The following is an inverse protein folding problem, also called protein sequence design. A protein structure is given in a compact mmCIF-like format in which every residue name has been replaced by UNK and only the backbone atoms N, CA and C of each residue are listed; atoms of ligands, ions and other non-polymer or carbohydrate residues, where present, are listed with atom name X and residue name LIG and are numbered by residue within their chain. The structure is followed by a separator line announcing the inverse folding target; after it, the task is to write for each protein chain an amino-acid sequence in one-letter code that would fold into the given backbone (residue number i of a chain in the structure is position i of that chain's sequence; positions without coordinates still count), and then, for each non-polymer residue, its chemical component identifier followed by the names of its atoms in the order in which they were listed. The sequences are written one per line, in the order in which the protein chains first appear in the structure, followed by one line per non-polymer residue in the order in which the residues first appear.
data_IF_637111776483
#
_entry.id   IF_637111776483
#
_cell.length_a   1.000
_cell.length_b   1.000
_cell.length_c   1.000
_cell.angle_alpha   90.00
_cell.angle_beta   90.00
_cell.angle_gamma   90.00
#
_symmetry.space_group_name_H-M   'P 1'
#
loop_
_entity.id
_entity.type
_entity.pdbx_description
1 polymer ?
#
# COMPACT_ATOMS: atom_id res chain seq x y z
N UNK A 1 -18.96 -42.70 -48.92
CA UNK A 1 -17.96 -42.04 -49.81
C UNK A 1 -18.51 -40.08 -49.21
N UNK A 2 -18.61 -39.18 -49.10
CA UNK A 2 -18.54 -37.66 -49.13
C UNK A 2 -17.70 -37.05 -49.12
N UNK A 3 -16.86 -36.79 -49.64
CA UNK A 3 -16.02 -35.55 -49.93
C UNK A 3 -16.21 -34.13 -49.11
N UNK A 4 -15.68 -33.50 -48.31
CA UNK A 4 -16.07 -32.60 -47.96
C UNK A 4 -15.02 -31.46 -48.75
N UNK A 5 -15.22 -30.94 -49.42
CA UNK A 5 -14.39 -30.13 -50.20
C UNK A 5 -13.80 -28.75 -49.04
N UNK A 6 -12.67 -28.64 -48.76
CA UNK A 6 -12.33 -27.32 -48.00
C UNK A 6 -12.49 -25.76 -48.75
N UNK A 7 -13.33 -25.12 -49.02
CA UNK A 7 -13.26 -24.22 -49.33
C UNK A 7 -11.89 -23.29 -48.54
N UNK A 8 -11.22 -22.46 -49.22
CA UNK A 8 -9.69 -21.88 -48.75
C UNK A 8 -10.78 -20.23 -48.02
N UNK A 9 -10.71 -20.24 -46.97
CA UNK A 9 -11.09 -18.55 -45.88
C UNK A 9 -10.34 -17.38 -46.31
N UNK A 10 -10.48 -17.14 -47.19
CA UNK A 10 -9.29 -15.38 -47.63
C UNK A 10 -9.29 -14.95 -45.87
N UNK A 11 -8.17 -14.86 -45.90
CA UNK A 11 -6.97 -13.49 -44.61
C UNK A 11 -8.11 -12.61 -44.62
N UNK A 12 -8.11 -11.76 -45.91
CA UNK A 12 -8.66 -10.33 -45.81
C UNK A 12 -9.99 -9.88 -45.22
N UNK A 13 -10.95 -11.14 -45.02
CA UNK A 13 -12.44 -11.22 -44.55
C UNK A 13 -12.85 -10.62 -42.80
N UNK A 14 -11.10 -11.16 -42.42
CA UNK A 14 -11.46 -11.52 -41.05
C UNK A 14 -10.19 -10.23 -40.33
N UNK A 15 -9.91 -9.04 -41.25
CA UNK A 15 -9.11 -8.02 -41.04
C UNK A 15 -10.41 -6.71 -40.48
N UNK A 16 -11.90 -7.05 -41.27
CA UNK A 16 -12.81 -5.84 -41.14
C UNK A 16 -13.57 -5.72 -40.05
N UNK A 17 -13.57 -6.55 -39.13
CA UNK A 17 -14.77 -7.14 -37.84
C UNK A 17 -13.77 -6.54 -36.22
N UNK A 18 -12.37 -5.96 -36.81
CA UNK A 18 -11.67 -4.95 -35.43
C UNK A 18 -11.97 -4.31 -35.32
N UNK A 19 -12.92 -3.46 -34.59
CA UNK A 19 -13.25 -2.36 -33.89
C UNK A 19 -12.11 -1.50 -33.83
N UNK A 20 -11.67 -0.33 -34.94
CA UNK A 20 -10.53 0.65 -34.40
C UNK A 20 -10.30 0.97 -33.01
N UNK A 21 -9.30 0.68 -32.74
CA UNK A 21 -8.16 1.02 -31.57
C UNK A 21 -7.62 0.12 -31.06
N UNK A 22 -6.15 -0.73 -31.98
CA UNK A 22 -4.68 -0.58 -31.42
C UNK A 22 -3.94 0.07 -32.71
N UNK A 23 -3.34 0.65 -31.68
CA UNK A 23 -2.54 1.97 -32.54
C UNK A 23 -0.91 1.08 -32.92
N UNK A 24 -0.79 -0.06 -33.82
CA UNK A 24 0.70 -0.41 -34.26
C UNK A 24 1.48 0.70 -34.23
N UNK A 25 2.64 0.55 -33.59
CA UNK A 25 3.92 1.87 -33.48
C UNK A 25 4.73 1.06 -34.41
N UNK A 26 4.71 1.72 -35.52
CA UNK A 26 5.91 1.26 -36.74
C UNK A 26 7.48 0.55 -35.67
N UNK A 27 7.93 -0.51 -36.06
CA UNK A 27 9.30 -0.81 -35.84
C UNK A 27 10.03 -1.61 -37.32
N UNK A 28 10.49 -0.09 -38.34
CA UNK A 28 11.13 -0.74 -39.26
C UNK A 28 12.43 -0.90 -38.69
N UNK A 29 12.89 -2.08 -38.55
CA UNK A 29 14.89 -2.34 -38.71
C UNK A 29 15.18 -2.42 -40.18
N UNK A 30 16.13 -1.75 -41.03
CA UNK A 30 16.56 -2.29 -41.83
C UNK A 30 17.66 -3.62 -42.18
N UNK A 31 17.15 -4.49 -43.10
CA UNK A 31 17.79 -5.67 -43.59
C UNK A 31 19.16 -5.58 -44.10
N UNK A 32 20.01 -5.70 -43.58
CA UNK A 32 21.28 -6.18 -44.55
C UNK A 32 21.86 -7.25 -44.11
N UNK A 33 22.24 -7.70 -45.17
CA UNK A 33 22.40 -9.35 -45.53
C UNK A 33 23.84 -9.49 -45.17
N UNK A 34 24.64 -10.25 -44.17
CA UNK A 34 25.36 -11.44 -44.02
C UNK A 34 25.45 -12.65 -43.61
N UNK A 35 25.90 -13.35 -44.23
CA UNK A 35 25.15 -14.87 -44.17
C UNK A 35 25.94 -15.49 -42.71
N UNK A 36 25.25 -16.71 -41.88
CA UNK A 36 25.29 -16.98 -40.54
C UNK A 36 26.52 -17.56 -40.09
N UNK A 37 27.53 -18.27 -38.96
CA UNK A 37 28.13 -18.54 -38.82
C UNK A 37 27.50 -19.38 -37.46
N UNK A 38 27.65 -20.77 -37.12
CA UNK A 38 26.97 -21.80 -36.78
C UNK A 38 26.57 -21.83 -34.74
N UNK A 39 25.73 -21.76 -34.03
CA UNK A 39 25.63 -22.20 -33.03
C UNK A 39 24.97 -21.29 -32.35
N UNK A 40 23.03 -21.60 -31.35
CA UNK A 40 22.48 -21.80 -30.46
C UNK A 40 21.21 -20.98 -30.69
N UNK A 41 19.91 -21.96 -31.03
CA UNK A 41 18.51 -21.21 -30.87
C UNK A 41 18.37 -20.12 -30.15
N UNK A 42 18.43 -19.24 -30.60
CA UNK A 42 17.83 -17.52 -30.33
C UNK A 42 15.95 -17.75 -30.25
N UNK A 43 15.66 -16.77 -28.59
CA UNK A 43 15.10 -16.93 -28.02
C UNK A 43 13.64 -15.93 -29.02
N UNK A 44 13.69 -15.54 -29.92
CA UNK A 44 12.63 -15.54 -31.53
C UNK A 44 11.69 -16.79 -31.73
N UNK A 45 12.18 -17.88 -31.31
CA UNK A 45 11.43 -19.17 -31.81
C UNK A 45 10.14 -18.86 -31.25
N UNK A 46 10.38 -19.18 -29.08
CA UNK A 46 9.62 -19.17 -28.50
C UNK A 46 8.70 -18.18 -28.58
N UNK A 47 8.73 -17.13 -28.67
CA UNK A 47 7.80 -16.13 -29.15
C UNK A 47 6.61 -16.17 -30.00
N UNK A 48 6.89 -16.55 -30.94
CA UNK A 48 6.31 -17.18 -32.47
C UNK A 48 5.29 -17.86 -32.24
N UNK A 49 5.86 -19.61 -31.50
CA UNK A 49 4.87 -19.95 -30.80
C UNK A 49 3.90 -19.64 -29.69
N UNK A 50 4.14 -18.90 -28.89
CA UNK A 50 3.44 -18.37 -28.08
C UNK A 50 1.73 -17.40 -28.38
N UNK A 51 2.25 -16.89 -29.42
CA UNK A 51 1.05 -15.76 -29.84
C UNK A 51 0.00 -16.83 -30.93
N UNK A 52 0.84 -18.02 -31.11
CA UNK A 52 -0.05 -19.03 -32.53
C UNK A 52 -1.30 -19.63 -31.57
N UNK A 53 -0.94 -19.81 -30.28
CA UNK A 53 -1.59 -20.64 -29.29
C UNK A 53 -2.51 -19.69 -28.57
N UNK A 54 -2.47 -18.68 -28.98
CA UNK A 54 -3.27 -17.73 -28.19
C UNK A 54 -4.13 -17.25 -29.27
N UNK A 55 -3.49 -17.07 -30.51
CA UNK A 55 -4.42 -17.33 -31.81
C UNK A 55 -5.81 -18.09 -31.97
N UNK A 56 -4.99 -19.76 -31.62
CA UNK A 56 -5.88 -20.95 -31.81
C UNK A 56 -6.77 -20.80 -30.43
N UNK A 57 -6.92 -19.98 -29.54
CA UNK A 57 -7.51 -20.53 -27.84
C UNK A 57 -8.55 -19.01 -28.40
N UNK A 58 -8.45 -17.65 -29.04
CA UNK A 58 -9.35 -17.34 -29.44
C UNK A 58 -9.60 -17.80 -30.36
N UNK A 59 -9.91 -17.73 -31.85
CA UNK A 59 -10.60 -19.29 -32.56
C UNK A 59 -11.78 -19.84 -31.80
N UNK A 60 -11.01 -20.61 -30.77
CA UNK A 60 -12.22 -21.70 -30.13
C UNK A 60 -12.83 -20.94 -29.73
N UNK A 61 -12.68 -19.72 -28.92
CA UNK A 61 -13.73 -18.92 -28.33
C UNK A 61 -14.68 -18.47 -29.09
N UNK A 62 -14.29 -17.80 -29.73
CA UNK A 62 -15.16 -17.50 -31.14
C UNK A 62 -16.45 -18.73 -31.77
N UNK A 63 -15.77 -19.60 -32.11
CA UNK A 63 -16.62 -20.80 -32.70
C UNK A 63 -17.27 -21.31 -31.40
N UNK A 64 -17.16 -21.05 -30.44
CA UNK A 64 -18.16 -22.10 -29.51
C UNK A 64 -19.29 -21.02 -29.16
N UNK A 65 -19.69 -19.18 -29.83
CA UNK A 65 -20.36 -18.51 -28.88
C UNK A 65 -21.44 -18.82 -30.33
N UNK A 66 -21.55 -19.00 -31.74
CA UNK A 66 -22.20 -19.09 -32.81
C UNK A 66 -23.55 -20.19 -32.91
N UNK A 67 -23.03 -21.22 -32.56
CA UNK A 67 -24.18 -22.43 -32.94
C UNK A 67 -24.98 -23.35 -31.76
N UNK A 68 -25.84 -22.72 -31.23
CA UNK A 68 -26.40 -23.76 -30.29
C UNK A 68 -27.36 -24.69 -30.61
N UNK A 69 -28.22 -24.80 -32.07
CA UNK A 69 -28.62 -26.17 -32.61
C UNK A 69 -28.71 -26.44 -33.50
N UNK A 70 -28.54 -27.54 -33.06
CA UNK A 70 -28.47 -29.17 -34.24
C UNK A 70 -26.80 -30.04 -34.09
N UNK A 71 -26.95 -30.86 -33.04
CA UNK A 71 -26.08 -31.58 -33.00
C UNK A 71 -26.20 -33.00 -32.88
N UNK A 72 -25.66 -33.99 -33.55
CA UNK A 72 -25.64 -35.34 -34.05
C UNK A 72 -24.79 -36.43 -32.79
N UNK A 73 -25.80 -37.35 -32.42
CA UNK A 73 -24.88 -38.58 -31.37
C UNK A 73 -23.97 -38.43 -31.01
N UNK A 74 -22.86 -38.53 -32.37
CA UNK A 74 -21.63 -39.09 -32.49
C UNK A 74 -20.60 -37.97 -32.31
N UNK A 75 -21.19 -36.31 -31.20
CA UNK A 75 -20.47 -35.83 -31.35
C UNK A 75 -20.14 -35.42 -29.83
N UNK A 76 -21.22 -35.99 -28.83
CA UNK A 76 -21.02 -35.83 -27.97
C UNK A 76 -19.73 -36.67 -26.73
N UNK A 77 -18.68 -37.41 -27.37
CA UNK A 77 -17.50 -37.98 -27.30
C UNK A 77 -16.38 -36.71 -27.23
N UNK A 78 -16.26 -36.29 -28.51
CA UNK A 78 -15.27 -35.31 -28.79
C UNK A 78 -15.70 -33.95 -28.01
N UNK A 79 -17.25 -33.77 -27.25
CA UNK A 79 -17.22 -32.54 -26.36
C UNK A 79 -16.71 -32.83 -25.42
N UNK A 80 -16.91 -33.85 -24.45
CA UNK A 80 -15.86 -34.27 -22.97
C UNK A 80 -14.54 -34.37 -23.10
N UNK A 81 -14.15 -34.34 -24.38
CA UNK A 81 -12.10 -34.49 -24.66
C UNK A 81 -12.14 -32.90 -24.82
N UNK A 82 -12.90 -31.77 -25.51
CA UNK A 82 -12.85 -30.62 -25.53
C UNK A 82 -12.90 -30.06 -23.80
N UNK A 83 -14.01 -29.92 -23.13
CA UNK A 83 -14.32 -29.95 -21.69
C UNK A 83 -13.09 -30.67 -21.09
N UNK A 84 -12.00 -31.19 -21.18
CA UNK A 84 -10.93 -32.14 -20.65
C UNK A 84 -10.00 -31.38 -20.69
N UNK A 85 -9.72 -30.79 -22.19
CA UNK A 85 -8.62 -29.84 -22.51
C UNK A 85 -9.16 -28.77 -21.80
N UNK A 86 -10.13 -27.80 -22.21
CA UNK A 86 -10.58 -26.69 -21.17
C UNK A 86 -10.33 -26.74 -19.76
N UNK A 87 -9.88 -27.49 -18.96
CA UNK A 87 -9.55 -27.71 -17.93
C UNK A 87 -8.25 -27.53 -17.32
N UNK A 88 -7.70 -28.44 -18.35
CA UNK A 88 -6.27 -28.63 -18.65
C UNK A 88 -5.64 -27.09 -18.48
N UNK A 89 -5.72 -26.69 -20.02
CA UNK A 89 -5.50 -25.15 -19.84
C UNK A 89 -5.55 -24.21 -18.98
N UNK A 90 -7.10 -24.30 -18.44
CA UNK A 90 -7.15 -23.30 -17.27
C UNK A 90 -6.32 -23.63 -16.05
N UNK A 91 -5.89 -24.92 -15.90
CA UNK A 91 -5.15 -25.22 -14.70
C UNK A 91 -3.31 -24.52 -15.11
N UNK A 92 -3.45 -25.11 -16.68
CA UNK A 92 -1.86 -24.53 -16.67
C UNK A 92 -1.42 -22.90 -17.06
N UNK A 93 -2.73 -21.89 -17.30
CA UNK A 93 -2.65 -20.64 -17.18
C UNK A 93 -2.86 -20.27 -15.94
N UNK A 94 -3.35 -20.75 -14.90
CA UNK A 94 -3.29 -20.38 -13.79
C UNK A 94 -1.94 -20.72 -13.08
N UNK A 95 -1.46 -21.86 -13.47
CA UNK A 95 0.19 -21.89 -12.98
C UNK A 95 1.45 -21.74 -13.43
N UNK A 96 1.13 -20.78 -14.79
CA UNK A 96 1.64 -20.03 -15.90
C UNK A 96 2.05 -18.59 -15.51
N UNK A 97 0.53 -18.08 -15.12
CA UNK A 97 0.06 -16.89 -14.17
C UNK A 97 0.97 -16.49 -12.79
N UNK A 98 0.90 -17.89 -12.04
CA UNK A 98 1.38 -18.22 -10.63
C UNK A 98 2.71 -17.74 -10.81
N UNK A 99 3.58 -18.49 -11.81
CA UNK A 99 5.04 -18.86 -12.11
C UNK A 99 5.20 -17.06 -12.59
N UNK A 100 4.96 -16.60 -13.73
CA UNK A 100 4.77 -15.45 -14.16
C UNK A 100 4.88 -14.50 -12.89
N UNK A 101 3.88 -14.26 -12.34
CA UNK A 101 3.45 -13.53 -11.03
C UNK A 101 4.63 -13.55 -9.44
N UNK A 102 5.34 -15.00 -9.59
CA UNK A 102 6.28 -15.45 -8.90
C UNK A 102 7.84 -14.75 -9.10
N UNK A 103 7.74 -14.72 -10.60
CA UNK A 103 8.97 -14.50 -11.36
C UNK A 103 9.40 -12.94 -11.30
N UNK A 104 7.85 -12.19 -11.73
CA UNK A 104 7.90 -10.66 -11.27
C UNK A 104 8.28 -10.32 -9.90
N UNK A 105 7.75 -11.18 -9.25
CA UNK A 105 7.73 -10.70 -7.59
C UNK A 105 9.30 -10.92 -7.08
N UNK A 106 10.20 -12.09 -8.07
CA UNK A 106 11.89 -11.92 -7.94
C UNK A 106 12.46 -10.66 -8.34
N UNK A 107 11.53 -9.77 -9.81
CA UNK A 107 12.39 -8.90 -10.36
C UNK A 107 11.94 -7.44 -9.51
N UNK A 108 11.20 -7.18 -8.71
CA UNK A 108 10.52 -6.04 -7.79
C UNK A 108 9.92 -6.16 -6.86
N UNK A 109 10.63 -6.89 -5.84
CA UNK A 109 9.68 -7.09 -4.39
C UNK A 109 10.36 -5.25 -4.05
N UNK A 110 8.74 -5.12 -3.68
CA UNK A 110 8.33 -3.51 -2.99
C UNK A 110 9.25 -3.33 -1.52
N UNK A 111 9.51 -2.24 -1.28
CA UNK A 111 9.87 -2.19 0.44
C UNK A 111 9.45 -2.88 1.47
N UNK A 112 10.52 -3.66 2.37
CA UNK A 112 9.50 -4.63 3.45
C UNK A 112 9.03 -2.88 4.12
N UNK A 113 8.15 -3.41 4.74
CA UNK A 113 7.39 -2.21 5.71
C UNK A 113 7.38 -2.85 6.90
N UNK A 114 8.30 -3.80 7.50
CA UNK A 114 8.22 -4.24 8.65
C UNK A 114 8.44 -3.45 9.76
N UNK A 115 8.56 -3.18 10.50
CA UNK A 115 9.21 -2.63 11.89
C UNK A 115 7.89 -1.20 12.35
N UNK A 116 9.09 -0.32 13.03
CA UNK A 116 8.15 0.62 13.82
C UNK A 116 8.32 1.83 13.28
N UNK A 117 7.29 2.98 13.01
CA UNK A 117 7.29 4.10 12.70
C UNK A 117 6.76 5.18 13.16
N UNK A 118 7.60 6.17 13.94
CA UNK A 118 6.63 7.26 14.74
C UNK A 118 5.99 8.39 13.58
N UNK A 119 4.87 8.39 13.70
CA UNK A 119 4.37 9.68 12.21
C UNK A 119 4.54 10.84 13.34
N UNK A 120 5.87 11.23 12.80
CA UNK A 120 6.08 12.61 13.42
C UNK A 120 5.09 13.99 13.77
N UNK A 121 5.67 14.58 14.99
CA UNK A 121 4.69 15.77 14.88
C UNK A 121 5.36 16.89 14.06
N UNK A 122 4.91 18.02 13.62
CA UNK A 122 5.28 19.19 12.98
C UNK A 122 5.22 20.53 13.70
N UNK A 123 6.76 20.91 14.74
CA UNK A 123 7.06 21.48 15.45
C UNK A 123 6.32 23.04 14.39
N UNK A 124 5.79 23.63 15.58
CA UNK A 124 5.39 25.36 14.67
C UNK A 124 6.28 26.42 15.85
N UNK A 125 6.26 27.56 15.26
CA UNK A 125 6.91 28.91 16.41
C UNK A 125 5.58 29.29 16.54
N UNK A 126 5.60 30.07 17.42
CA UNK A 126 4.95 31.03 18.31
C UNK A 126 4.18 32.13 16.77
N UNK A 127 4.45 31.79 16.01
CA UNK A 127 3.80 32.75 14.69
C UNK A 127 2.64 31.56 13.70
N UNK A 128 3.12 30.65 14.27
CA UNK A 128 2.50 29.32 13.75
C UNK A 128 3.20 28.82 12.35
N UNK A 129 4.18 29.42 12.30
CA UNK A 129 5.06 28.88 10.44
C UNK A 129 6.06 27.51 11.26
N UNK A 130 5.95 26.55 10.37
CA UNK A 130 6.72 25.49 10.06
C UNK A 130 7.75 25.85 10.86
N UNK A 131 8.36 25.30 11.86
CA UNK A 131 9.38 25.72 12.95
C UNK A 131 10.80 23.84 12.58
N UNK A 132 11.57 24.63 11.05
CA UNK A 132 12.16 23.44 11.19
C UNK A 132 13.74 23.38 11.99
N UNK A 133 13.71 24.06 12.18
CA UNK A 133 15.46 24.02 13.39
C UNK A 133 14.64 23.18 14.31
N UNK A 134 13.28 23.00 14.89
CA UNK A 134 13.24 22.13 16.09
C UNK A 134 12.86 20.79 15.70
N UNK A 135 12.56 20.83 14.27
CA UNK A 135 12.21 19.52 13.51
C UNK A 135 13.22 18.82 13.45
N UNK A 136 14.33 19.35 12.63
CA UNK A 136 15.99 18.77 12.74
C UNK A 136 16.57 18.32 14.07
N UNK A 137 16.04 18.98 14.77
CA UNK A 137 16.60 18.75 16.88
C UNK A 137 15.70 17.54 17.02
N UNK A 138 14.51 17.26 17.00
CA UNK A 138 13.69 15.89 17.09
C UNK A 138 14.36 14.79 15.87
N UNK A 139 14.88 14.87 14.70
CA UNK A 139 14.91 13.79 13.83
C UNK A 139 16.51 13.49 14.10
N UNK A 140 17.57 14.17 15.06
CA UNK A 140 18.80 13.73 15.43
C UNK A 140 18.50 12.74 16.71
N UNK A 141 17.56 13.21 17.58
CA UNK A 141 17.67 12.30 18.55
C UNK A 141 16.63 11.16 17.91
N UNK A 142 15.77 10.79 17.01
CA UNK A 142 15.14 9.70 16.23
C UNK A 142 16.22 9.03 15.75
N UNK A 143 17.28 9.34 15.59
CA UNK A 143 18.24 8.69 14.66
C UNK A 143 19.23 7.80 15.31
N UNK A 144 19.01 7.95 16.87
CA UNK A 144 19.32 6.85 17.97
C UNK A 144 18.23 6.02 18.38
N UNK A 145 16.99 6.21 17.63
CA UNK A 145 16.18 4.72 18.02
C UNK A 145 15.92 4.11 16.94
N UNK A 146 16.17 2.67 16.97
CA UNK A 146 15.86 1.68 15.83
C UNK A 146 14.79 1.30 14.88
N UNK A 147 14.38 3.05 14.81
CA UNK A 147 12.98 2.92 13.84
C UNK A 147 13.37 2.22 12.57
N UNK A 148 12.38 1.40 12.17
CA UNK A 148 12.19 1.11 10.47
C UNK A 148 12.44 2.62 9.60
N UNK A 149 11.99 2.99 10.18
CA UNK A 149 11.33 5.10 8.70
C UNK A 149 10.98 5.53 10.02
N UNK A 150 10.30 6.82 9.27
CA UNK A 150 9.43 7.76 10.00
C UNK A 150 8.60 7.81 8.77
N UNK A 151 7.03 8.52 9.49
CA UNK A 151 5.78 8.81 8.59
C UNK A 151 6.13 10.52 8.69
N UNK A 152 6.19 11.19 8.01
CA UNK A 152 5.58 12.12 7.80
C UNK A 152 4.32 12.50 7.17
N UNK A 153 3.58 13.72 8.14
CA UNK A 153 2.31 14.35 7.39
C UNK A 153 1.10 13.54 7.66
N UNK A 154 1.47 12.45 8.68
CA UNK A 154 0.28 11.36 9.39
C UNK A 154 -0.67 12.47 9.61
N UNK A 155 -1.67 11.89 10.89
CA UNK A 155 -2.92 12.66 11.59
C UNK A 155 -2.18 13.64 12.11
N UNK A 156 -1.11 13.07 13.27
CA UNK A 156 -0.28 13.84 14.16
C UNK A 156 0.97 14.71 13.90
N UNK A 157 1.31 14.89 12.59
CA UNK A 157 1.80 15.86 11.90
C UNK A 157 0.78 17.03 11.20
N UNK A 158 -0.12 16.89 11.99
CA UNK A 158 -1.36 17.97 11.41
C UNK A 158 -1.37 18.63 10.21
N UNK A 159 -1.37 17.69 9.27
CA UNK A 159 -1.33 18.03 7.84
C UNK A 159 -2.73 18.65 7.47
N UNK A 160 -3.79 18.33 7.69
CA UNK A 160 -4.92 19.60 7.20
C UNK A 160 -4.65 20.71 7.20
N UNK A 161 -3.77 20.84 8.15
CA UNK A 161 -3.42 22.52 7.96
C UNK A 161 -1.97 23.17 8.33
N UNK A 162 -1.33 22.08 6.81
CA UNK A 162 -0.66 22.49 6.08
C UNK A 162 -1.14 22.73 4.70
N UNK A 163 -0.01 23.90 4.47
CA UNK A 163 0.12 24.52 2.96
C UNK A 163 0.67 22.79 2.15
N UNK A 164 0.14 23.07 1.04
CA UNK A 164 1.12 22.39 -0.04
C UNK A 164 2.70 22.27 -0.25
N UNK A 165 2.53 23.97 -0.29
CA UNK A 165 4.52 23.68 -0.05
C UNK A 165 5.31 23.57 1.27
N UNK A 166 4.47 23.89 2.31
CA UNK A 166 5.28 23.13 3.73
C UNK A 166 5.34 21.59 3.82
N UNK A 167 4.07 21.17 3.06
CA UNK A 167 4.37 19.75 3.25
C UNK A 167 4.99 18.62 2.59
N UNK A 168 5.59 19.29 1.16
CA UNK A 168 6.77 19.24 0.46
C UNK A 168 8.16 19.57 0.81
N UNK A 169 8.21 20.53 1.66
CA UNK A 169 9.74 20.85 2.28
C UNK A 169 9.51 20.03 3.91
N UNK A 170 8.77 19.97 4.05
CA UNK A 170 8.68 19.10 5.75
C UNK A 170 9.59 17.41 5.10
N UNK A 171 9.09 16.99 4.21
CA UNK A 171 9.45 16.03 3.24
C UNK A 171 11.13 15.92 3.12
N UNK A 172 11.47 16.93 2.45
CA UNK A 172 12.96 17.72 1.92
C UNK A 172 13.42 17.68 2.73
N UNK A 173 13.11 18.22 4.39
CA UNK A 173 13.68 18.12 5.65
C UNK A 173 14.13 17.05 6.20
N UNK A 174 13.10 16.09 6.23
CA UNK A 174 13.38 14.67 6.93
C UNK A 174 14.33 13.98 6.36
N UNK A 175 13.81 13.66 4.85
CA UNK A 175 15.08 13.07 3.91
C UNK A 175 16.50 13.33 4.17
N UNK A 176 16.67 14.83 4.40
CA UNK A 176 18.09 14.99 4.13
C UNK A 176 18.91 14.60 5.68
N UNK A 177 17.67 14.65 6.69
CA UNK A 177 18.74 14.46 7.84
C UNK A 177 17.95 12.62 8.36
N UNK A 178 17.49 12.14 7.74
CA UNK A 178 17.40 10.58 8.09
C UNK A 178 18.55 9.91 7.42
N UNK A 179 18.75 8.83 8.69
CA UNK A 179 20.08 8.39 8.35
C UNK A 179 19.71 7.33 6.97
N UNK A 180 20.52 6.54 6.12
CA UNK A 180 20.86 5.69 5.18
C UNK A 180 19.97 4.36 5.49
N UNK A 181 19.32 4.37 4.55
CA UNK A 181 18.29 2.77 4.89
C UNK A 181 17.19 3.02 5.53
N UNK A 182 16.83 3.75 6.12
CA UNK A 182 15.90 4.24 6.77
C UNK A 182 14.32 4.33 6.10
N UNK A 183 13.16 3.69 5.75
CA UNK A 183 12.22 4.36 4.87
C UNK A 183 11.31 5.24 5.28
N UNK A 184 11.17 6.84 4.59
CA UNK A 184 10.30 7.71 4.43
C UNK A 184 9.30 7.87 3.90
N UNK A 185 8.24 7.53 4.74
CA UNK A 185 6.66 7.43 4.23
C UNK A 185 5.65 8.66 4.37
N UNK A 186 5.34 9.25 3.40
CA UNK A 186 5.04 10.53 3.32
C UNK A 186 3.47 10.82 3.44
N UNK A 187 3.03 11.13 4.25
CA UNK A 187 1.40 11.38 3.70
C UNK A 187 1.03 12.27 2.48
N UNK A 188 0.33 11.78 1.80
CA UNK A 188 -0.06 12.29 0.35
C UNK A 188 -1.40 12.46 -0.04
N UNK A 189 -2.68 11.62 0.92
CA UNK A 189 -3.99 12.05 1.06
C UNK A 189 -4.36 13.43 0.99
N UNK A 190 -5.15 14.01 0.01
CA UNK A 190 -6.07 14.74 -0.18
C UNK A 190 -7.59 14.52 -0.55
N UNK A 191 -8.67 15.79 -0.75
CA UNK A 191 -9.96 15.26 -0.53
C UNK A 191 -10.54 14.65 -2.36
N UNK A 192 -9.30 15.33 -3.13
CA UNK A 192 -9.46 15.12 -4.71
C UNK A 192 -8.56 14.01 -5.31
N UNK A 193 -8.59 13.06 -6.24
CA UNK A 193 -7.77 12.74 -6.52
C UNK A 193 -6.97 13.22 -7.23
N UNK A 194 -6.96 13.82 -8.22
CA UNK A 194 -6.39 14.92 -8.85
C UNK A 194 -5.06 15.19 -7.74
N UNK A 195 -5.66 16.04 -6.53
CA UNK A 195 -4.62 16.71 -6.05
C UNK A 195 -3.85 15.45 -4.92
N UNK A 196 -4.35 14.20 -4.87
CA UNK A 196 -3.53 13.25 -4.17
C UNK A 196 -2.49 13.29 -5.02
N UNK A 197 -2.94 12.72 -6.49
CA UNK A 197 -2.01 12.14 -7.39
C UNK A 197 -0.65 13.43 -7.31
N UNK A 198 -1.25 15.31 -7.22
CA UNK A 198 -0.10 15.92 -7.77
C UNK A 198 0.87 16.32 -6.64
N UNK A 199 0.36 15.96 -5.77
CA UNK A 199 1.06 16.08 -4.33
C UNK A 199 2.04 14.44 -3.96
N UNK A 200 1.96 13.37 -4.30
CA UNK A 200 1.98 12.36 -4.39
C UNK A 200 3.64 11.98 -5.11
N UNK A 201 3.56 12.62 -6.27
CA UNK A 201 4.41 12.96 -7.12
C UNK A 201 5.39 13.95 -6.77
N UNK A 202 4.99 15.00 -5.99
CA UNK A 202 6.34 16.12 -5.41
C UNK A 202 6.82 15.42 -4.29
N UNK A 203 5.80 14.88 -3.27
CA UNK A 203 6.53 14.03 -2.25
C UNK A 203 7.52 13.08 -2.37
N UNK A 204 7.77 12.38 -3.67
CA UNK A 204 8.03 11.15 -4.16
C UNK A 204 9.56 12.03 -4.91
N UNK A 205 9.24 13.17 -5.44
CA UNK A 205 10.48 13.99 -5.98
C UNK A 205 11.41 14.64 -4.97
N UNK A 206 10.87 14.90 -3.36
CA UNK A 206 11.05 15.22 -2.39
C UNK A 206 12.01 14.57 -1.91
N UNK A 207 11.95 13.08 -2.15
CA UNK A 207 12.29 12.26 -1.62
C UNK A 207 12.17 10.88 -0.57
N UNK A 208 10.71 10.69 -1.02
CA UNK A 208 9.63 10.02 -0.02
C UNK A 208 10.09 8.36 -0.73
N UNK A 209 10.29 7.15 0.46
CA UNK A 209 10.38 6.17 -0.75
C UNK A 209 8.86 5.27 -0.78
N UNK A 210 8.10 5.84 0.38
CA UNK A 210 6.92 5.07 0.38
C UNK A 210 5.47 6.68 0.17
N UNK A 211 4.38 6.48 -0.38
CA UNK A 211 3.13 7.43 -0.05
C UNK A 211 2.11 6.66 1.03
N UNK A 212 1.79 7.50 2.14
CA UNK A 212 0.49 6.95 3.28
C UNK A 212 -0.24 8.29 2.68
N UNK A 213 -1.55 7.11 2.26
CA UNK A 213 -2.48 7.72 1.28
C UNK A 213 -3.79 7.49 2.30
N UNK A 214 -4.38 8.50 2.95
CA UNK A 214 -5.49 8.44 3.60
C UNK A 214 -6.71 8.27 2.89
N UNK A 215 -8.00 7.43 3.30
CA UNK A 215 -9.44 7.86 2.46
C UNK A 215 -9.88 9.25 2.51
N UNK A 216 -10.11 9.64 0.98
CA UNK A 216 -11.12 11.14 1.22
C UNK A 216 -12.32 10.84 1.54
N UNK A 217 -12.69 12.08 2.49
CA UNK A 217 -13.75 11.95 3.71
C UNK A 217 -15.15 12.52 3.48
N UNK A 218 -14.67 14.10 2.81
CA UNK A 218 -15.69 15.29 3.33
C UNK A 218 -16.66 14.95 1.91
N UNK A 219 -16.62 14.34 1.38
CA UNK A 219 -18.59 13.88 1.22
C UNK A 219 -18.72 12.19 1.16
N UNK A 220 -18.18 11.52 2.77
CA UNK A 220 -18.14 10.53 3.12
C UNK A 220 -19.35 9.50 3.13
N UNK A 221 -20.48 10.37 2.48
CA UNK A 221 -22.20 9.31 2.10
C UNK A 221 -21.79 9.24 0.25
N UNK A 222 -20.91 9.49 -0.49
CA UNK A 222 -20.25 9.17 -1.24
C UNK A 222 -19.22 8.06 -1.68
N UNK A 223 -18.49 7.81 -0.73
CA UNK A 223 -17.36 7.31 -0.79
C UNK A 223 -17.30 6.10 -0.35
N UNK A 224 -17.68 5.13 -1.27
CA UNK A 224 -18.12 3.57 -1.14
C UNK A 224 -17.56 3.25 -1.63
N UNK A 225 -16.97 1.72 -1.82
CA UNK A 225 -16.18 0.85 -2.13
C UNK A 225 -15.60 1.13 -3.24
N UNK A 226 -16.98 1.28 -4.20
CA UNK A 226 -16.18 1.40 -6.03
C UNK A 226 -15.42 2.79 -5.87
N UNK A 227 -15.98 3.81 -5.27
CA UNK A 227 -15.75 4.91 -5.41
C UNK A 227 -13.99 5.51 -4.68
N UNK A 228 -13.77 4.34 -3.61
CA UNK A 228 -12.67 4.67 -3.21
C UNK A 228 -11.54 3.45 -3.79
N UNK A 229 -11.55 2.43 -4.39
CA UNK A 229 -10.86 1.59 -5.68
C UNK A 229 -10.27 2.14 -6.73
N UNK A 230 -11.49 3.30 -7.68
CA UNK A 230 -11.21 4.19 -8.23
C UNK A 230 -9.90 4.89 -8.24
N UNK A 231 -10.69 5.51 -6.60
CA UNK A 231 -9.47 6.58 -6.09
C UNK A 231 -7.90 6.00 -6.05
N UNK A 232 -7.74 5.04 -5.42
CA UNK A 232 -7.09 4.30 -4.81
C UNK A 232 -5.91 3.74 -6.12
N UNK A 233 -6.32 3.49 -7.48
CA UNK A 233 -6.25 2.40 -8.37
C UNK A 233 -5.85 3.74 -9.22
N UNK A 234 -5.83 4.64 -9.18
CA UNK A 234 -5.60 5.98 -10.10
C UNK A 234 -4.31 6.64 -9.67
N UNK A 235 -4.26 6.76 -7.84
CA UNK A 235 -3.12 7.49 -7.38
C UNK A 235 -2.06 6.42 -7.71
N UNK A 236 -2.28 5.15 -7.68
CA UNK A 236 -1.16 4.42 -7.75
C UNK A 236 -0.87 4.44 -9.02
N UNK A 237 -1.12 3.71 -10.39
CA UNK A 237 -0.92 4.28 -11.46
C UNK A 237 -0.12 5.59 -11.48
N UNK A 238 -0.30 6.16 -11.04
CA UNK A 238 0.66 8.00 -11.24
C UNK A 238 1.39 7.82 -10.35
N UNK A 239 1.41 6.94 -9.14
CA UNK A 239 2.93 7.22 -8.08
C UNK A 239 4.49 6.90 -8.45
N UNK A 240 4.65 7.60 -8.62
CA UNK A 240 6.33 7.20 -8.75
C UNK A 240 7.25 5.76 -7.85
N UNK A 241 6.37 6.09 -6.34
CA UNK A 241 6.80 5.40 -5.45
C UNK A 241 5.63 4.22 -5.01
N UNK A 242 6.02 3.51 -4.39
CA UNK A 242 4.82 2.37 -3.68
C UNK A 242 3.57 3.21 -2.85
N UNK A 243 2.80 2.58 -2.88
CA UNK A 243 1.46 3.24 -1.99
C UNK A 243 1.26 2.19 -1.15
N UNK A 244 0.77 3.13 0.37
CA UNK A 244 0.36 2.81 1.78
C UNK A 244 -1.27 3.14 1.80
N UNK A 245 -1.64 2.34 1.96
CA UNK A 245 -3.33 2.65 2.24
C UNK A 245 -3.59 3.26 3.20
N UNK A 246 -4.50 4.07 3.96
CA UNK A 246 -4.49 4.52 5.33
C UNK A 246 -6.23 4.32 5.36
N UNK A 247 -6.33 3.46 6.68
CA UNK A 247 -7.95 3.75 6.96
C UNK A 247 -7.55 4.07 8.60
N UNK A 248 -8.37 5.11 8.64
CA UNK A 248 -8.26 6.10 9.84
C UNK A 248 -9.96 6.40 10.35
N UNK A 249 -10.81 5.43 10.89
CA UNK A 249 -12.47 6.19 10.84
C UNK A 249 -12.70 6.28 12.04
N UNK A 250 -11.89 6.99 13.02
CA UNK A 250 -11.72 8.06 13.98
C UNK A 250 -12.00 9.52 13.42
N UNK A 251 -10.96 9.81 12.54
CA UNK A 251 -10.85 11.01 12.10
C UNK A 251 -11.51 10.90 10.48
N UNK A 252 -12.11 10.01 9.44
CA UNK A 252 -12.55 10.51 8.60
C UNK A 252 -13.87 10.17 8.99
N UNK A 253 -14.43 9.20 9.76
CA UNK A 253 -15.81 9.25 9.84
C UNK A 253 -15.82 7.89 8.66
N UNK A 254 -14.79 7.20 7.93
CA UNK A 254 -15.26 5.63 7.51
C UNK A 254 -14.51 5.07 7.15
N UNK A 255 -14.41 3.86 7.27
CA UNK A 255 -13.72 2.54 7.11
C UNK A 255 -13.58 2.49 5.51
N UNK A 256 -11.82 2.14 5.45
CA UNK A 256 -11.99 1.39 4.32
C UNK A 256 -12.53 0.28 3.73
N UNK A 257 -13.39 -0.40 2.71
CA UNK A 257 -14.10 -1.33 3.22
C UNK A 257 -12.76 -2.88 2.74
N UNK A 258 -13.49 -3.90 3.34
CA UNK A 258 -12.38 -5.72 3.26
C UNK A 258 -12.51 -4.88 1.49
N UNK A 259 -13.52 -5.68 0.98
CA UNK A 259 -13.57 -5.77 -0.42
C UNK A 259 -12.79 -5.02 -1.24
N UNK A 260 -12.81 -3.47 -0.89
CA UNK A 260 -11.56 -2.88 -1.75
C UNK A 260 -10.33 -2.87 -1.29
N UNK A 261 -9.89 -3.20 0.20
CA UNK A 261 -8.42 -3.23 0.47
C UNK A 261 -8.33 -4.88 -0.26
N UNK A 262 -9.47 -5.80 -0.42
CA UNK A 262 -8.64 -6.91 -1.05
C UNK A 262 -8.12 -6.54 -2.68
N UNK A 263 -9.02 -6.10 -3.20
CA UNK A 263 -9.53 -5.21 -4.67
C UNK A 263 -7.88 -4.54 -4.88
N UNK A 264 -7.53 -3.87 -4.11
CA UNK A 264 -6.65 -2.75 -4.19
C UNK A 264 -5.71 -3.88 -4.16
N UNK A 265 -5.25 -4.58 -2.92
CA UNK A 265 -3.85 -5.34 -2.77
C UNK A 265 -3.54 -6.20 -4.25
N UNK A 266 -4.49 -6.02 -4.86
CA UNK A 266 -3.79 -6.81 -6.40
C UNK A 266 -3.09 -5.78 -7.47
N UNK A 267 -3.20 -4.57 -6.91
CA UNK A 267 -2.45 -3.46 -7.48
C UNK A 267 -1.29 -3.35 -7.28
N UNK A 268 0.19 -3.88 -8.57
CA UNK A 268 1.36 -4.06 -8.43
C UNK A 268 2.23 -2.60 -7.55
N UNK A 269 1.32 -1.28 -7.57
CA UNK A 269 2.22 -0.75 -6.90
C UNK A 269 1.36 0.07 -5.09
N UNK A 270 0.49 -0.89 -4.73
CA UNK A 270 0.01 -1.04 -3.79
C UNK A 270 0.55 -2.09 -2.72
N UNK A 271 1.11 -1.77 -1.97
CA UNK A 271 2.05 -2.61 -0.90
C UNK A 271 1.50 -2.64 0.44
N UNK A 272 0.57 -1.70 0.93
CA UNK A 272 0.25 -2.11 2.06
C UNK A 272 -1.27 -0.90 2.72
N UNK A 273 -1.45 -1.64 3.94
CA UNK A 273 -2.29 -0.98 4.27
C UNK A 273 -2.01 -0.87 5.74
N UNK A 274 -2.15 0.59 6.55
CA UNK A 274 -1.80 1.21 7.44
C UNK A 274 -3.13 1.04 8.31
N UNK A 275 -3.82 0.79 9.42
CA UNK A 275 -5.32 0.39 10.10
C UNK A 275 -5.19 0.83 11.14
N UNK A 276 -5.47 1.96 11.37
CA UNK A 276 -6.39 2.55 12.59
C UNK A 276 -7.61 2.29 13.30
N UNK A 277 -8.21 1.70 12.80
CA UNK A 277 -9.54 1.11 13.08
C UNK A 277 -9.80 0.15 14.73
N UNK A 278 -8.61 -0.56 14.67
CA UNK A 278 -8.28 -1.60 16.18
C UNK A 278 -9.11 -2.59 15.69
N UNK A 279 -10.10 -2.95 14.83
CA UNK A 279 -10.51 -4.02 14.79
C UNK A 279 -9.92 -5.32 14.33
N UNK A 280 -9.29 -6.13 15.64
CA UNK A 280 -8.39 -6.68 15.15
C UNK A 280 -8.77 -8.35 14.19
N UNK A 281 -10.04 -8.56 14.23
CA UNK A 281 -10.70 -9.67 13.74
C UNK A 281 -10.30 -8.81 11.94
N UNK A 282 -11.23 -7.72 11.52
CA UNK A 282 -10.74 -7.10 10.47
C UNK A 282 -9.23 -7.27 9.98
N UNK A 283 -8.37 -6.99 10.70
CA UNK A 283 -6.66 -6.77 10.13
C UNK A 283 -6.38 -8.31 9.82
N UNK A 284 -6.87 -9.29 11.16
CA UNK A 284 -6.72 -10.91 10.50
C UNK A 284 -7.10 -11.58 9.38
N UNK A 285 -8.18 -11.11 9.09
CA UNK A 285 -8.85 -11.10 7.63
C UNK A 285 -8.42 -10.71 6.14
N UNK A 286 -7.84 -9.37 6.69
CA UNK A 286 -7.42 -8.86 5.66
C UNK A 286 -5.73 -9.52 5.23
N UNK A 287 -5.09 -9.49 6.15
CA UNK A 287 -4.22 -10.35 5.87
C UNK A 287 -3.99 -11.90 5.99
N UNK A 288 -5.12 -12.46 5.78
CA UNK A 288 -5.49 -13.77 5.82
C UNK A 288 -5.66 -13.34 3.95
N UNK A 289 -6.78 -12.67 3.47
CA UNK A 289 -6.99 -12.90 1.92
C UNK A 289 -6.20 -11.96 1.34
N UNK A 290 -5.13 -11.49 1.87
CA UNK A 290 -4.43 -11.34 1.42
C UNK A 290 -2.73 -11.43 0.84
N UNK A 291 -2.69 -12.81 1.76
CA UNK A 291 -1.59 -13.65 1.78
C UNK A 291 -0.91 -13.95 0.68
N UNK A 292 -1.76 -14.45 -0.34
CA UNK A 292 -0.83 -14.56 -1.98
C UNK A 292 -0.73 -13.24 -2.34
N UNK A 293 -0.79 -12.19 -2.20
CA UNK A 293 0.10 -10.77 -2.59
C UNK A 293 1.02 -10.08 -2.22
N UNK A 294 1.84 -9.25 -2.68
CA UNK A 294 2.82 -8.40 -1.84
C UNK A 294 2.40 -7.20 -1.37
N UNK A 295 1.56 -7.59 -0.21
CA UNK A 295 0.68 -6.48 0.50
C UNK A 295 1.16 -6.67 2.03
N UNK A 296 1.44 -5.70 2.75
CA UNK A 296 2.23 -5.62 3.88
C UNK A 296 0.88 -4.87 5.05
N UNK A 297 0.34 -5.41 5.94
CA UNK A 297 -0.77 -4.77 7.10
C UNK A 297 0.01 -4.16 8.48
N UNK A 298 0.03 -2.98 8.46
CA UNK A 298 0.52 -1.68 9.55
C UNK A 298 -0.30 -1.78 10.89
N UNK A 299 -0.37 -1.49 11.96
CA UNK A 299 -1.07 -1.25 12.70
C UNK A 299 -1.00 0.03 13.13
N UNK A 300 -1.98 0.60 12.99
CA UNK A 300 -2.45 2.13 13.32
C UNK A 300 -2.24 2.81 14.50
N UNK A 301 -1.53 2.08 15.40
CA UNK A 301 -1.87 2.58 16.77
C UNK A 301 -0.60 1.15 17.82
N UNK A 302 -0.17 1.94 18.94
CA UNK A 302 0.35 0.67 20.11
C UNK A 302 -0.20 0.35 20.54
N UNK A 303 -1.52 1.21 21.07
CA UNK A 303 -2.68 0.04 21.86
C UNK A 303 -2.76 -1.62 21.51
N UNK A 304 -2.87 -1.56 20.21
CA UNK A 304 -3.01 -2.97 19.98
C UNK A 304 -1.94 -3.86 18.98
N UNK A 305 -0.60 -3.18 19.18
CA UNK A 305 0.29 -3.94 18.29
C UNK A 305 0.39 -4.81 18.46
N UNK A 306 0.60 -5.44 19.50
CA UNK A 306 0.94 -6.99 19.89
C UNK A 306 -0.11 -7.51 19.36
N UNK A 307 -1.56 -7.65 19.67
CA UNK A 307 -2.57 -8.45 19.12
C UNK A 307 -2.73 -8.26 17.57
N UNK A 308 -2.20 -7.19 16.73
CA UNK A 308 -1.74 -6.77 15.43
C UNK A 308 -0.94 -8.26 14.95
N UNK A 309 0.60 -8.33 15.76
CA UNK A 309 1.20 -8.84 15.19
C UNK A 309 0.71 -10.32 15.47
N UNK A 310 0.09 -10.81 16.37
CA UNK A 310 -0.45 -12.48 16.76
C UNK A 310 -1.28 -12.52 15.44
N UNK A 311 -2.40 -12.07 14.65
CA UNK A 311 -2.75 -11.64 13.57
C UNK A 311 -2.01 -11.80 12.04
N UNK A 312 -0.91 -11.55 11.95
CA UNK A 312 0.02 -11.52 11.31
C UNK A 312 0.62 -9.36 10.54
N UNK A 313 0.25 -9.08 11.02
CA UNK A 313 0.73 -7.62 11.06
C UNK A 313 2.22 -7.76 10.81
N UNK A 314 2.62 -6.70 10.04
CA UNK A 314 4.61 -6.84 10.07
C UNK A 314 4.57 -5.60 10.81
N UNK A 315 4.19 -4.83 11.24
CA UNK A 315 4.67 -3.68 12.32
C UNK A 315 3.67 -2.15 12.75
N UNK A 316 4.02 -1.45 12.63
CA UNK A 316 3.43 -0.51 13.40
C UNK A 316 3.88 1.47 13.13
N UNK A 317 2.62 2.01 12.63
CA UNK A 317 2.91 3.32 13.01
C UNK A 317 2.51 4.45 13.98
N UNK A 318 2.43 4.14 14.41
CA UNK A 318 1.94 4.48 15.94
C UNK A 318 2.51 5.78 16.76
N UNK A 319 1.70 6.35 17.15
CA UNK A 319 1.44 8.07 17.80
C UNK A 319 3.02 7.87 18.91
N UNK A 320 2.59 7.22 19.95
CA UNK A 320 3.23 7.08 21.39
C UNK A 320 4.64 6.57 20.59
N UNK A 321 5.05 6.47 20.13
CA UNK A 321 6.11 5.75 19.37
C UNK A 321 7.52 7.82 19.20
N UNK A 322 6.81 8.31 19.15
CA UNK A 322 7.18 9.88 19.16
C UNK A 322 8.02 10.03 20.95
N UNK A 323 7.77 9.43 21.78
CA UNK A 323 7.69 9.53 23.47
C UNK A 323 8.33 8.15 23.44
N UNK A 324 7.82 7.35 23.29
CA UNK A 324 8.07 6.20 23.92
C UNK A 324 8.71 5.05 22.45
N UNK A 325 9.72 5.50 21.78
CA UNK A 325 9.93 4.83 20.38
C UNK A 325 11.02 3.61 21.07
N UNK A 326 12.18 3.49 21.95
CA UNK A 326 12.11 2.22 22.42
C UNK A 326 11.90 1.41 22.88
N UNK A 327 10.46 1.45 23.73
CA UNK A 327 10.06 0.78 24.16
C UNK A 327 8.81 -0.15 22.98
N UNK A 328 8.44 0.58 22.27
CA UNK A 328 7.24 0.31 20.83
C UNK A 328 8.81 -0.74 19.82
N UNK A 329 10.14 0.00 20.09
CA UNK A 329 10.53 -0.91 19.30
C UNK A 329 11.16 -2.84 20.36
N UNK A 330 10.80 -2.39 21.30
CA UNK A 330 11.17 -3.71 22.20
C UNK A 330 10.04 -4.49 22.10
N UNK A 331 8.43 -4.19 22.00
CA UNK A 331 7.44 -4.32 21.98
C UNK A 331 7.44 -5.47 20.85
N UNK A 332 7.95 -4.60 19.45
CA UNK A 332 8.19 -5.44 18.02
C UNK A 332 9.23 -6.80 18.52
N UNK A 333 10.22 -6.32 18.79
CA UNK A 333 11.38 -7.16 18.96
C UNK A 333 10.75 -8.57 19.36
N UNK A 334 9.85 -8.79 20.41
CA UNK A 334 9.53 -9.36 21.76
C UNK A 334 8.01 -10.45 20.79
N UNK A 335 7.56 -9.50 20.14
CA UNK A 335 6.57 -10.17 19.53
C UNK A 335 7.38 -10.81 18.06
N UNK A 336 7.95 -10.36 17.59
CA UNK A 336 8.66 -11.19 16.50
C UNK A 336 9.72 -12.34 16.98
N UNK A 337 9.94 -12.33 18.17
CA UNK A 337 10.85 -13.81 18.86
C UNK A 337 9.86 -14.53 19.35
N UNK A 338 8.55 -14.43 19.29
CA UNK A 338 7.78 -15.05 19.94
C UNK A 338 7.81 -15.08 21.88
N UNK A 339 8.36 -14.02 22.22
CA UNK A 339 8.37 -13.70 23.62
C UNK A 339 7.09 -13.11 24.40
N UNK A 340 6.11 -13.85 24.10
CA UNK A 340 4.76 -13.12 24.30
C UNK A 340 3.87 -13.02 26.05
N UNK A 341 4.85 -13.62 26.67
CA UNK A 341 4.54 -13.32 28.05
C UNK A 341 5.33 -11.93 27.85
N UNK A 342 6.46 -11.27 27.89
CA UNK A 342 6.74 -10.49 28.11
C UNK A 342 6.54 -9.11 27.17
N UNK A 343 6.13 -9.83 25.94
CA UNK A 343 5.59 -8.09 25.11
C UNK A 343 3.64 -8.56 25.78
N UNK A 344 3.34 -9.28 26.51
CA UNK A 344 1.98 -8.91 26.83
C UNK A 344 2.06 -7.82 28.20
N UNK A 345 3.20 -8.03 28.88
CA UNK A 345 3.59 -7.12 30.23
C UNK A 345 3.77 -5.58 29.70
N UNK A 346 4.64 -5.49 28.62
CA UNK A 346 4.88 -4.05 27.79
C UNK A 346 3.92 -3.72 27.13
N UNK A 347 2.94 -4.20 26.43
CA UNK A 347 1.56 -3.73 25.73
C UNK A 347 0.71 -3.33 26.83
N UNK A 348 0.96 -4.15 27.58
CA UNK A 348 -0.45 -3.54 28.71
C UNK A 348 0.09 -2.32 29.25
N UNK A 349 1.30 -1.88 29.71
CA UNK A 349 2.12 -0.86 30.25
C UNK A 349 1.68 0.86 29.29
N UNK A 350 1.79 -0.01 27.86
CA UNK A 350 1.33 1.30 26.34
C UNK A 350 0.07 1.25 25.98
N UNK A 351 -1.01 1.13 26.83
CA UNK A 351 -2.59 1.03 26.52
C UNK A 351 -2.68 2.45 27.25
N UNK A 352 -2.25 2.82 27.76
CA UNK A 352 -3.10 4.04 28.77
C UNK A 352 -2.43 5.46 27.91
N UNK A 353 -1.09 5.40 28.22
CA UNK A 353 -0.42 6.63 27.71
C UNK A 353 -0.79 6.46 26.17
N UNK A 354 -0.71 5.18 25.29
CA UNK A 354 -1.43 5.81 23.92
C UNK A 354 -2.59 6.09 23.71
N UNK A 355 -3.78 5.29 24.56
CA UNK A 355 -4.79 6.17 24.44
C UNK A 355 -5.02 7.93 24.87
N UNK A 356 -3.65 8.31 25.79
CA UNK A 356 -3.93 9.69 26.21
C UNK A 356 -3.27 10.28 25.19
N UNK A 357 -2.82 10.08 24.26
CA UNK A 357 -1.84 11.09 22.96
C UNK A 357 -2.52 10.83 21.80
N UNK A 358 -3.68 9.78 21.62
CA UNK A 358 -4.41 9.66 20.39
C UNK A 358 -5.81 9.95 20.76
N UNK A 359 -6.51 9.09 21.21
CA UNK A 359 -8.10 9.02 21.08
C UNK A 359 -8.48 10.23 22.29
N UNK A 360 -8.10 10.03 23.62
CA UNK A 360 -8.18 10.74 24.74
C UNK A 360 -8.41 12.64 24.73
N UNK A 361 -6.98 12.78 24.10
CA UNK A 361 -6.41 14.21 24.26
C UNK A 361 -5.67 14.81 22.86
N UNK A 362 -5.39 13.48 21.88
CA UNK A 362 -5.26 13.81 20.56
C UNK A 362 -3.23 14.78 20.41
N UNK A 363 -2.83 15.13 19.69
CA UNK A 363 -2.40 16.13 19.03
C UNK A 363 -1.42 17.21 20.19
N UNK A 364 -2.34 17.91 20.57
CA UNK A 364 -1.84 18.47 22.02
C UNK A 364 -1.37 17.71 23.21
N UNK A 365 -1.93 16.66 23.57
CA UNK A 365 -1.58 15.63 24.42
C UNK A 365 0.07 15.10 23.83
N UNK A 366 0.19 14.84 22.33
CA UNK A 366 1.22 14.02 22.18
C UNK A 366 2.54 15.20 22.05
N UNK A 367 2.68 16.46 21.85
CA UNK A 367 3.42 17.38 21.60
C UNK A 367 3.55 17.68 23.24
N UNK A 368 2.44 17.89 23.94
CA UNK A 368 3.05 17.80 25.58
C UNK A 368 3.91 17.31 26.06
N UNK A 369 3.71 15.57 25.87
CA UNK A 369 4.17 14.43 26.07
C UNK A 369 6.11 14.48 25.96
N UNK A 370 5.59 14.96 24.72
CA UNK A 370 7.17 15.26 23.73
C UNK A 370 8.11 15.89 24.46
N UNK A 371 7.52 16.95 25.51
CA UNK A 371 8.53 17.93 26.03
C UNK A 371 8.81 17.26 27.42
N UNK A 372 7.92 16.47 27.99
CA UNK A 372 8.48 15.72 28.78
C UNK A 372 9.16 14.69 28.43
N UNK A 373 9.68 14.06 27.55
CA UNK A 373 10.40 12.54 27.34
C UNK A 373 12.12 13.36 26.40
N UNK A 374 12.01 15.13 26.03
CA UNK A 374 13.24 15.53 26.19
C UNK A 374 13.34 16.32 24.28
N UNK A 375 11.53 16.02 23.58
CA UNK A 375 12.14 16.20 22.16
C UNK A 375 11.01 17.66 22.30
N UNK A 376 10.99 18.25 21.16
CA UNK A 376 10.56 19.66 21.40
C UNK A 376 8.71 19.46 20.10
N UNK A 377 7.85 19.38 21.45
CA UNK A 377 6.33 19.47 20.75
C UNK A 377 5.60 20.89 20.33
N UNK A 378 6.10 21.97 21.21
CA UNK A 378 5.70 23.12 21.15
C UNK A 378 4.25 23.52 21.15
N UNK A 379 3.66 24.48 20.51
CA UNK A 379 2.20 24.54 19.95
C UNK A 379 2.02 23.80 19.03
N UNK A 380 0.14 23.36 18.90
CA UNK A 380 -0.59 22.80 17.70
C UNK A 380 -0.41 24.35 17.20
N UNK A 381 -0.75 24.25 15.40
CA UNK A 381 -1.12 25.19 14.71
C UNK A 381 -2.87 25.27 15.14
N UNK A 382 -3.82 26.51 14.88
CA UNK A 382 -5.09 26.67 15.06
C UNK A 382 -5.77 26.11 14.04
N UNK A 383 -6.76 25.57 14.31
CA UNK A 383 -7.72 25.79 15.43
C UNK A 383 -7.47 24.95 16.82
N UNK A 384 -6.39 24.18 17.12
CA UNK A 384 -5.98 23.26 18.04
C UNK A 384 -5.48 23.74 18.77
N UNK A 385 -6.56 23.66 20.48
CA UNK A 385 -6.25 24.69 21.30
C UNK A 385 -5.01 23.61 22.54
N UNK A 386 -4.30 24.85 22.95
CA UNK A 386 -3.37 23.75 24.16
C UNK A 386 -4.31 22.92 25.35
N UNK A 387 -3.83 22.15 25.89
CA UNK A 387 -4.41 21.46 26.82
C UNK A 387 -4.35 22.58 28.16
N UNK A 388 -5.29 21.91 29.09
CA UNK A 388 -6.18 22.79 30.22
C UNK A 388 -4.61 21.82 31.07
N UNK A 389 -5.16 22.91 32.30
CA UNK A 389 -4.32 22.30 33.21
C UNK A 389 -4.79 21.00 33.70
N UNK A 390 -6.19 20.69 34.01
CA UNK A 390 -6.89 19.32 34.37
C UNK A 390 -6.07 18.65 33.43
N UNK A 391 -6.51 18.63 31.91
CA UNK A 391 -6.03 17.37 31.26
C UNK A 391 -4.53 17.34 31.17
N UNK A 392 -4.11 18.26 31.13
CA UNK A 392 -2.46 18.08 31.69
C UNK A 392 -1.91 17.36 32.62
N UNK A 393 -2.43 17.52 34.31
CA UNK A 393 -2.35 16.52 35.08
C UNK A 393 -3.06 15.30 34.91
N UNK A 394 -4.12 15.04 33.94
CA UNK A 394 -4.71 13.83 33.43
C UNK A 394 -3.36 12.63 32.47
N UNK A 395 -3.13 13.74 31.55
CA UNK A 395 -1.92 13.38 30.96
C UNK A 395 -0.99 12.60 31.83
N UNK A 396 -0.38 13.46 32.48
CA UNK A 396 0.76 13.16 33.34
C UNK A 396 0.71 11.79 34.48
N UNK A 397 -0.84 11.73 34.62
CA UNK A 397 -1.28 10.48 35.28
C UNK A 397 -1.06 9.40 34.58
N UNK A 398 -1.50 9.43 33.44
CA UNK A 398 -1.96 8.21 32.38
C UNK A 398 -0.23 7.77 32.34
N UNK A 399 0.63 8.81 32.05
CA UNK A 399 2.16 7.94 31.85
C UNK A 399 2.16 7.50 33.22
N UNK A 400 2.80 8.05 34.23
CA UNK A 400 3.48 7.88 35.74
C UNK A 400 2.64 6.69 36.37
N UNK A 401 1.28 6.34 36.06
CA UNK A 401 0.96 5.36 36.61
C UNK A 401 1.12 3.82 36.03
N UNK A 402 2.03 3.59 34.66
CA UNK A 402 2.67 2.76 34.17
C UNK A 402 4.43 3.16 34.41
N UNK A 403 4.74 4.20 35.38
CA UNK A 403 5.85 4.03 35.27
C UNK A 403 7.19 4.76 33.87
N UNK A 404 6.33 5.54 33.37
CA UNK A 404 7.03 6.12 32.45
C UNK A 404 7.57 7.63 32.63
N UNK A 405 7.09 8.38 33.75
CA UNK A 405 7.50 9.30 33.84
C UNK A 405 7.52 9.57 35.61
#
# INVERSE_FOLDING_TARGET
MCRASIQSFNLESIILIIPHKVLFSQMLVPYSHTPPDHHTPTAVSVTFWLNLDLLFCFCLLVWSGINRERFCPSVRSTMYCARACIGLTSRRSETFLRAWRLQSRAAGAGPDLSGIYPPIATPFTAKEDVDLEKLEENLQKYADIPFRGLVVQGSNGEYPYLTEAERVELVRTVRRSLPPGRLLMAGSGCESTRATVQLTQKMAAAGADAALVVTPSFYKGKMDGRALIHHFTKVADSSPVPVVLYSVPANTGLDLPLEAVVELSQHPNIRGLKDSGGDITRIGLIVHKTKMEDFQVLAGSAGFLMAAYCVGAVGGVCALANVLGRPLCELERLCRSGDWDEARVLQQRLIEPNAAVTRKLGVPALKQAMEWFGFHGGASRSPLQPLTEAETQQLRRDFSSYGWL
#
